data_IF_317928561393
#
_entry.id   IF_317928561393
#
_cell.length_a   1.000
_cell.length_b   1.000
_cell.length_c   1.000
_cell.angle_alpha   90.00
_cell.angle_beta   90.00
_cell.angle_gamma   90.00
#
_symmetry.space_group_name_H-M   'P 1'
#
loop_
_entity.id
_entity.type
_entity.pdbx_description
1 polymer ?
#
# COMPACT_ATOMS: atom_id res chain seq x y z
N UNK A 1 27.77 -2.69 -3.65
CA UNK A 1 26.21 -1.74 -3.81
C UNK A 1 25.21 -2.94 -3.57
N UNK A 2 24.94 -2.92 -2.66
CA UNK A 2 23.95 -4.47 -2.11
C UNK A 2 23.04 -4.19 -1.19
N UNK A 3 21.97 -3.03 -1.40
CA UNK A 3 20.84 -2.67 -0.77
C UNK A 3 19.85 -2.91 -2.00
N UNK A 4 20.11 -3.53 -2.70
CA UNK A 4 18.56 -4.25 -4.03
C UNK A 4 18.36 -5.42 -3.11
N UNK A 5 19.42 -6.04 -2.22
CA UNK A 5 18.95 -7.17 -1.24
C UNK A 5 18.09 -6.82 -0.63
N UNK A 6 17.62 -6.24 0.37
CA UNK A 6 16.66 -5.79 1.53
C UNK A 6 15.41 -6.22 1.13
N UNK A 7 15.19 -6.18 -0.61
CA UNK A 7 13.54 -5.95 -0.90
C UNK A 7 13.03 -7.56 -1.58
N UNK A 8 14.31 -8.38 -1.52
CA UNK A 8 13.56 -9.70 -1.67
C UNK A 8 12.61 -10.81 -0.29
N UNK A 9 12.19 -9.81 0.26
CA UNK A 9 11.40 -10.17 1.70
C UNK A 9 9.80 -9.75 1.47
N UNK A 10 9.27 -9.28 0.60
CA UNK A 10 8.12 -9.55 0.48
C UNK A 10 7.10 -10.56 0.74
N UNK A 11 7.79 -11.81 1.57
CA UNK A 11 7.28 -12.62 2.58
C UNK A 11 6.08 -12.08 2.96
N UNK A 12 4.75 -11.70 2.53
CA UNK A 12 3.72 -12.03 3.63
C UNK A 12 3.14 -10.51 3.49
N UNK A 13 2.66 -10.00 3.03
CA UNK A 13 1.27 -9.04 2.34
C UNK A 13 1.45 -8.02 3.88
N UNK A 14 2.50 -6.99 3.84
CA UNK A 14 2.62 -5.90 4.47
C UNK A 14 1.30 -5.13 4.54
N UNK A 15 0.36 -4.60 5.46
CA UNK A 15 -0.68 -3.44 5.54
C UNK A 15 0.68 -2.17 5.75
N UNK A 16 -0.58 -0.77 4.48
CA UNK A 16 0.37 0.06 4.50
C UNK A 16 -0.80 0.92 4.78
N UNK A 17 -0.67 2.33 5.82
CA UNK A 17 -1.80 3.34 5.51
C UNK A 17 -1.65 4.22 4.69
N UNK A 18 -2.83 4.65 4.17
CA UNK A 18 -3.23 5.80 3.10
C UNK A 18 -3.00 7.16 3.38
N UNK A 19 -2.03 7.72 2.97
CA UNK A 19 -1.20 9.01 4.02
C UNK A 19 -1.73 10.16 2.80
N UNK A 20 -2.39 11.30 2.59
CA UNK A 20 -2.07 12.69 2.23
C UNK A 20 -2.50 12.08 0.29
N UNK A 21 -3.69 11.12 0.34
CA UNK A 21 -4.09 10.45 -0.82
C UNK A 21 -2.51 9.81 -1.67
N UNK A 22 -1.80 9.41 -0.84
CA UNK A 22 -0.60 8.49 -0.98
C UNK A 22 0.00 8.14 -0.37
N UNK A 23 0.64 6.44 -0.85
CA UNK A 23 1.04 5.30 -0.34
C UNK A 23 2.19 5.86 0.95
N UNK A 24 1.96 5.21 1.99
CA UNK A 24 2.79 5.80 3.10
C UNK A 24 4.12 5.23 2.85
N UNK A 25 4.37 3.93 2.38
CA UNK A 25 5.65 3.13 1.84
C UNK A 25 6.11 3.53 0.92
N UNK A 26 5.42 3.57 -0.33
CA UNK A 26 5.94 3.28 -1.60
C UNK A 26 5.48 5.34 -2.34
N UNK A 27 5.34 6.17 -1.90
CA UNK A 27 4.79 7.31 -2.05
C UNK A 27 4.20 7.80 -3.22
N UNK A 28 3.58 6.63 -4.48
CA UNK A 28 2.47 6.43 -5.31
C UNK A 28 0.82 6.85 -4.50
N UNK A 29 0.58 7.61 -5.60
CA UNK A 29 -0.20 8.61 -5.66
C UNK A 29 -1.68 7.42 -5.86
N UNK A 30 -2.58 6.65 -4.76
CA UNK A 30 -3.63 6.46 -4.39
C UNK A 30 -5.57 7.09 -4.89
N UNK A 31 -5.81 6.57 -6.12
CA UNK A 31 -6.56 7.17 -6.39
C UNK A 31 -7.90 7.15 -5.22
N UNK A 32 -8.64 8.26 -5.34
CA UNK A 32 -10.06 8.18 -4.86
C UNK A 32 -11.08 7.12 -4.15
N UNK A 33 -10.41 5.86 -5.37
CA UNK A 33 -11.85 4.63 -5.16
C UNK A 33 -11.27 3.92 -4.71
N UNK A 34 -9.74 3.37 -4.13
CA UNK A 34 -8.76 2.68 -3.57
C UNK A 34 -8.88 3.17 -2.24
N UNK A 35 -8.62 4.35 -2.14
CA UNK A 35 -8.62 5.09 -0.58
C UNK A 35 -10.12 4.54 -0.33
N UNK A 36 -11.28 5.28 -1.08
CA UNK A 36 -12.72 4.59 -0.49
C UNK A 36 -12.87 2.55 -0.39
N UNK A 37 -12.09 1.92 -1.09
CA UNK A 37 -12.18 0.84 -0.64
C UNK A 37 -11.21 0.69 0.64
N UNK A 38 -10.02 1.51 0.90
CA UNK A 38 -9.13 0.74 1.93
C UNK A 38 -10.02 1.44 3.48
N UNK A 39 -11.05 2.39 3.24
CA UNK A 39 -11.77 2.68 4.23
C UNK A 39 -13.17 1.94 4.64
N UNK A 40 -13.28 1.13 3.41
CA UNK A 40 -14.63 0.04 3.70
C UNK A 40 -14.09 -1.58 3.92
N UNK A 41 -14.69 -1.54 5.15
CA UNK A 41 -13.85 -2.89 5.68
C UNK A 41 -14.22 -3.88 4.69
N UNK A 42 -16.04 -3.72 3.48
CA UNK A 42 -15.94 -4.89 2.44
C UNK A 42 -14.95 -4.90 1.37
N UNK A 43 -13.95 -4.57 1.33
CA UNK A 43 -13.71 -4.38 -0.04
C UNK A 43 -11.36 -4.22 0.55
N UNK A 44 -10.48 -5.00 0.31
CA UNK A 44 -8.91 -5.08 0.29
C UNK A 44 -8.98 -4.22 -0.72
N UNK A 45 -8.10 -3.34 -0.40
CA UNK A 45 -7.66 -2.29 -1.28
C UNK A 45 -6.07 -2.63 -1.60
N UNK A 46 -5.58 -2.38 -2.73
CA UNK A 46 -4.00 -2.80 -2.66
C UNK A 46 -3.21 -2.22 -3.74
N UNK A 47 -2.08 -1.32 -3.00
CA UNK A 47 -1.10 -0.49 -3.59
C UNK A 47 -0.96 -0.69 -5.41
N UNK A 48 -1.10 -0.49 -6.39
CA UNK A 48 -0.72 -0.74 -7.35
C UNK A 48 0.54 -0.47 -8.00
N UNK A 49 1.70 -0.33 -7.28
CA UNK A 49 3.41 0.07 -7.51
C UNK A 49 3.60 -1.03 -6.27
N UNK A 50 3.69 -1.31 -4.96
CA UNK A 50 4.06 -1.90 -4.32
C UNK A 50 3.26 -3.31 -4.30
N UNK A 51 2.31 -3.61 -4.08
CA UNK A 51 0.90 -5.11 -3.75
C UNK A 51 1.04 -5.04 -2.76
N UNK A 52 0.97 -3.94 -1.58
CA UNK A 52 0.71 -3.93 -0.46
C UNK A 52 -1.04 -3.43 -0.17
N UNK A 53 -1.54 -4.40 0.99
CA UNK A 53 -2.86 -3.99 1.41
C UNK A 53 -3.04 -2.52 1.73
N UNK A 54 -3.72 -1.57 1.24
CA UNK A 54 -3.94 -0.03 1.97
C UNK A 54 -5.08 -0.15 2.98
N UNK A 55 -4.70 0.12 4.11
CA UNK A 55 -5.56 0.57 4.72
C UNK A 55 -6.07 1.81 5.26
N UNK A 56 -7.22 2.31 5.50
CA UNK A 56 -7.23 3.91 6.21
C UNK A 56 -8.30 3.11 7.53
N UNK A 57 -7.86 4.37 8.69
CA UNK A 57 -8.59 4.11 9.90
C UNK A 57 -10.20 5.62 9.16
#
# INVERSE_FOLDING_TARGET
>A
MVYNDLRSQKRGLAVTEVEDSACATCGTNINAALQQNARSQKQLAYCPSCGRILFSN
#
